data_IF_322861464375
#
_entry.id   IF_322861464375
#
_cell.length_a   1.000
_cell.length_b   1.000
_cell.length_c   1.000
_cell.angle_alpha   90.00
_cell.angle_beta   90.00
_cell.angle_gamma   90.00
#
_symmetry.space_group_name_H-M   'P 1'
#
loop_
_entity.id
_entity.type
_entity.pdbx_description
1 polymer ?
#
# COMPACT_ATOMS: atom_id res chain seq x y z
N UNK A 1 24.68 2.21 -18.82
CA UNK A 1 25.86 2.27 -18.29
C UNK A 1 25.69 3.86 -17.32
N UNK A 2 25.52 5.00 -17.96
CA UNK A 2 25.73 6.49 -17.55
C UNK A 2 24.46 6.13 -16.09
N UNK A 3 23.20 5.88 -16.27
CA UNK A 3 22.23 5.98 -15.32
C UNK A 3 23.18 4.96 -13.88
N UNK A 4 23.42 3.98 -14.21
CA UNK A 4 24.18 3.02 -12.71
C UNK A 4 25.73 3.82 -12.16
N UNK A 5 26.70 4.51 -13.47
CA UNK A 5 27.59 5.25 -12.71
C UNK A 5 26.87 6.46 -11.96
N UNK A 6 26.18 7.22 -12.50
CA UNK A 6 25.43 8.06 -11.80
C UNK A 6 25.13 7.93 -10.23
N UNK A 7 24.04 6.79 -9.87
CA UNK A 7 23.91 6.37 -8.46
C UNK A 7 25.33 5.95 -7.78
N UNK A 8 25.86 5.06 -8.53
CA UNK A 8 27.28 4.38 -7.68
C UNK A 8 28.07 5.80 -7.70
N UNK A 9 28.56 7.16 -8.04
CA UNK A 9 29.06 8.27 -7.67
C UNK A 9 27.77 8.68 -6.67
N UNK A 10 26.89 8.84 -6.72
CA UNK A 10 26.02 9.31 -6.08
C UNK A 10 26.15 8.98 -4.43
N UNK A 11 25.73 7.39 -4.28
CA UNK A 11 26.47 6.75 -3.64
C UNK A 11 27.00 6.54 -2.80
N UNK A 12 28.51 6.71 -3.55
CA UNK A 12 29.58 7.06 -2.72
C UNK A 12 30.34 8.68 -2.46
N UNK A 13 29.63 9.09 -2.96
CA UNK A 13 29.73 10.55 -2.28
C UNK A 13 29.19 11.02 -1.06
N UNK A 14 28.17 10.35 -0.97
CA UNK A 14 26.77 10.87 -0.26
C UNK A 14 27.26 9.49 1.02
N UNK A 15 28.03 9.00 1.00
CA UNK A 15 27.88 7.59 2.31
C UNK A 15 29.12 6.77 1.99
N UNK A 16 30.16 7.54 1.63
CA UNK A 16 31.27 7.07 1.33
C UNK A 16 32.14 6.65 2.83
N UNK A 17 31.98 7.49 3.81
CA UNK A 17 32.38 7.79 5.18
C UNK A 17 31.22 6.75 6.22
N UNK A 18 29.96 6.87 5.91
CA UNK A 18 29.09 5.85 6.17
C UNK A 18 29.40 4.40 6.16
N UNK A 19 29.49 3.46 4.78
CA UNK A 19 29.78 2.87 4.83
C UNK A 19 31.16 1.74 4.63
N UNK A 20 32.12 2.61 5.05
CA UNK A 20 33.81 2.25 5.47
C UNK A 20 33.95 1.83 6.85
N UNK A 21 32.83 1.64 8.01
CA UNK A 21 32.99 1.12 8.83
C UNK A 21 31.48 -0.16 9.24
N UNK A 22 32.26 -1.42 10.49
CA UNK A 22 31.51 -1.90 10.53
C UNK A 22 30.54 -1.71 11.16
N UNK A 23 29.09 -1.93 10.53
CA UNK A 23 27.42 -1.36 10.94
C UNK A 23 27.45 -2.65 12.29
N UNK A 24 27.12 -1.68 13.29
CA UNK A 24 26.52 -2.32 14.20
C UNK A 24 24.45 -3.23 13.91
N UNK A 25 23.92 -2.78 13.19
CA UNK A 25 23.10 -2.70 12.61
C UNK A 25 22.45 -3.67 11.88
N UNK A 26 21.73 -5.11 11.35
CA UNK A 26 21.94 -5.57 10.38
C UNK A 26 20.01 -6.57 10.58
N UNK A 27 19.48 -5.40 9.11
CA UNK A 27 18.18 -5.63 8.63
C UNK A 27 17.83 -6.98 8.62
N UNK A 28 18.72 -7.83 8.00
CA UNK A 28 18.36 -9.54 7.97
C UNK A 28 18.56 -10.13 8.83
N UNK A 29 19.30 -9.95 10.57
CA UNK A 29 18.73 -10.42 11.53
C UNK A 29 17.65 -9.83 12.58
N UNK A 30 17.52 -8.54 12.37
CA UNK A 30 16.61 -7.76 12.98
C UNK A 30 14.99 -8.78 12.33
N UNK A 31 14.78 -8.84 11.44
CA UNK A 31 13.44 -9.62 10.59
C UNK A 31 13.69 -11.51 10.89
N UNK A 32 14.82 -11.92 11.00
CA UNK A 32 15.27 -12.94 11.47
C UNK A 32 14.35 -12.84 12.59
N UNK A 33 15.18 -12.57 13.80
CA UNK A 33 15.06 -12.46 14.90
C UNK A 33 13.59 -12.08 15.22
N UNK A 34 12.73 -12.63 15.19
CA UNK A 34 11.23 -12.09 15.77
C UNK A 34 10.78 -11.88 16.78
N UNK A 35 10.53 -10.56 17.88
CA UNK A 35 9.75 -10.70 19.04
C UNK A 35 10.10 -9.12 19.16
N UNK A 36 8.80 -8.78 19.10
CA UNK A 36 8.46 -7.39 19.78
C UNK A 36 9.45 -5.76 19.43
N UNK A 37 9.70 -6.40 18.57
CA UNK A 37 10.72 -4.82 18.13
C UNK A 37 10.61 -4.05 17.00
N UNK A 38 10.63 -2.77 17.03
CA UNK A 38 10.12 -2.05 16.23
C UNK A 38 11.57 -1.12 15.69
N UNK A 39 11.15 -1.36 14.22
CA UNK A 39 12.07 -0.53 13.05
C UNK A 39 11.17 0.78 12.68
N UNK A 40 11.73 1.95 13.12
CA UNK A 40 11.20 3.14 12.39
C UNK A 40 12.63 3.68 11.34
N UNK A 41 11.78 4.00 9.93
CA UNK A 41 12.81 4.25 9.34
C UNK A 41 11.78 5.67 8.68
N UNK A 42 12.19 6.55 8.82
CA UNK A 42 12.18 8.06 9.46
C UNK A 42 12.56 8.51 7.61
N UNK A 43 11.50 9.65 6.98
CA UNK A 43 11.73 10.23 5.72
C UNK A 43 12.45 11.62 5.97
N UNK A 44 13.22 12.20 6.19
CA UNK A 44 13.78 13.38 6.09
C UNK A 44 12.93 13.99 4.99
N UNK A 45 12.73 15.21 4.67
CA UNK A 45 12.30 15.81 3.66
C UNK A 45 13.27 16.82 3.16
N UNK A 46 14.32 16.75 3.63
CA UNK A 46 15.55 17.64 3.37
C UNK A 46 17.01 16.88 2.74
N UNK A 47 16.93 15.04 2.99
CA UNK A 47 17.71 14.75 2.12
C UNK A 47 17.13 13.50 2.20
N UNK A 48 15.86 13.16 1.76
CA UNK A 48 15.10 11.94 1.83
C UNK A 48 15.54 11.77 -0.21
N UNK A 49 14.84 12.51 -0.81
CA UNK A 49 15.31 12.03 -1.92
C UNK A 49 16.53 11.65 -2.55
N UNK A 50 17.90 11.87 -1.79
CA UNK A 50 19.07 11.33 -1.66
C UNK A 50 19.11 9.99 -1.59
N UNK A 51 18.30 9.94 -0.21
CA UNK A 51 18.15 8.87 0.86
C UNK A 51 17.54 7.79 0.18
N UNK A 52 16.45 7.84 -0.55
CA UNK A 52 15.53 7.01 -0.83
C UNK A 52 15.82 5.82 -1.61
N UNK A 53 16.91 5.50 -2.31
CA UNK A 53 17.36 4.45 -3.10
C UNK A 53 17.73 3.58 -1.43
N UNK A 54 18.53 4.00 -0.24
CA UNK A 54 18.90 3.43 0.90
C UNK A 54 17.51 2.76 0.84
N UNK A 55 16.28 3.98 2.09
CA UNK A 55 15.20 3.18 2.13
C UNK A 55 14.47 1.88 1.65
N UNK A 56 14.85 2.35 0.15
CA UNK A 56 13.82 1.17 -0.38
C UNK A 56 15.12 -0.24 -0.52
N UNK A 57 15.90 -0.12 -0.54
CA UNK A 57 17.01 -0.88 -0.46
C UNK A 57 16.49 -1.83 1.40
N UNK A 58 16.46 -0.92 2.00
CA UNK A 58 16.32 -1.81 3.30
C UNK A 58 14.95 -2.16 3.87
N UNK A 59 13.95 -1.57 2.92
CA UNK A 59 12.57 -2.20 3.12
C UNK A 59 12.73 -3.27 2.11
N UNK A 60 13.19 -3.09 0.83
CA UNK A 60 13.30 -4.65 0.02
C UNK A 60 13.85 -5.35 0.65
N UNK A 61 15.51 -5.59 1.21
CA UNK A 61 15.78 -6.67 2.11
C UNK A 61 14.97 -7.37 3.05
N UNK A 62 14.36 -6.30 3.61
CA UNK A 62 13.42 -6.73 5.24
C UNK A 62 12.26 -7.74 4.47
N UNK A 63 11.65 -7.02 2.86
CA UNK A 63 10.81 -7.95 2.44
C UNK A 63 10.80 -9.36 2.45
N UNK A 64 12.42 -9.59 1.46
CA UNK A 64 13.28 -10.36 0.84
C UNK A 64 13.35 -11.46 2.37
N UNK A 65 13.64 -11.25 3.06
CA UNK A 65 14.39 -11.73 4.52
C UNK A 65 12.69 -12.27 5.26
N UNK A 66 11.71 -12.03 5.02
CA UNK A 66 10.26 -11.91 5.49
C UNK A 66 9.51 -13.18 4.68
N UNK A 67 9.66 -12.82 3.42
CA UNK A 67 9.37 -13.82 2.18
C UNK A 67 10.19 -15.34 2.29
N UNK A 68 11.53 -15.40 3.16
CA UNK A 68 12.38 -16.41 2.93
C UNK A 68 12.02 -17.73 3.91
N UNK A 69 12.12 -19.03 3.49
CA UNK A 69 11.90 -19.73 4.26
C UNK A 69 12.31 -20.06 5.62
N UNK A 70 11.35 -19.97 6.60
CA UNK A 70 11.74 -20.34 8.23
C UNK A 70 11.43 -21.40 8.32
N UNK A 71 12.01 -22.03 9.50
CA UNK A 71 11.86 -22.85 10.14
C UNK A 71 10.59 -22.96 11.17
N UNK A 72 9.23 -24.03 11.09
CA UNK A 72 8.24 -24.21 11.67
C UNK A 72 8.27 -23.38 12.56
N UNK A 73 9.31 -23.75 13.68
CA UNK A 73 9.12 -23.44 15.17
C UNK A 73 9.67 -22.01 15.23
N UNK A 74 9.83 -20.80 14.12
CA UNK A 74 9.81 -19.53 14.59
C UNK A 74 9.35 -18.39 13.92
N UNK A 75 7.68 -19.11 13.93
CA UNK A 75 6.51 -18.65 12.92
C UNK A 75 6.42 -17.58 13.73
N UNK A 76 7.00 -16.13 13.68
CA UNK A 76 6.21 -15.18 13.99
C UNK A 76 5.42 -14.39 12.90
N UNK A 77 4.52 -13.65 13.00
CA UNK A 77 4.42 -12.36 11.65
C UNK A 77 4.87 -10.97 11.81
N UNK A 78 5.42 -10.94 10.39
CA UNK A 78 6.48 -9.24 10.47
C UNK A 78 5.27 -8.49 9.90
N UNK A 79 5.36 -7.71 10.61
CA UNK A 79 4.46 -6.00 10.33
C UNK A 79 5.46 -5.20 9.46
N UNK A 80 4.41 -5.02 8.40
CA UNK A 80 5.00 -3.79 7.41
C UNK A 80 4.04 -2.63 7.51
N UNK A 81 4.46 -1.43 8.06
CA UNK A 81 3.53 -0.64 7.64
C UNK A 81 4.29 0.74 7.27
N UNK A 82 3.59 1.03 5.49
CA UNK A 82 4.34 2.31 5.02
C UNK A 82 3.68 3.53 4.70
N UNK A 83 3.98 4.56 5.62
CA UNK A 83 3.05 5.51 5.41
C UNK A 83 2.41 6.61 4.29
N UNK A 84 3.68 6.48 3.52
CA UNK A 84 3.93 7.39 1.94
C UNK A 84 4.23 6.11 0.68
N UNK A 85 3.67 5.16 0.22
CA UNK A 85 4.49 3.95 -0.40
C UNK A 85 5.28 4.62 -1.86
N UNK A 86 4.92 5.85 -2.36
CA UNK A 86 5.68 7.02 -3.35
C UNK A 86 7.37 7.21 -2.78
N UNK A 87 6.90 7.44 -1.91
CA UNK A 87 8.45 7.51 -1.12
C UNK A 87 9.67 6.16 -1.35
N UNK A 88 8.86 4.69 -1.85
CA UNK A 88 9.66 4.31 -2.12
C UNK A 88 9.87 3.44 -3.01
N UNK A 89 10.26 3.69 -4.15
CA UNK A 89 11.04 3.33 -5.31
C UNK A 89 11.50 2.21 -5.47
N UNK A 90 11.01 1.27 -6.81
CA UNK A 90 12.00 0.20 -7.27
C UNK A 90 11.82 -0.87 -5.93
N UNK A 91 11.08 -0.97 -5.25
CA UNK A 91 10.83 -2.36 -4.14
C UNK A 91 10.67 -3.47 -5.44
N UNK A 92 11.83 -4.60 -4.91
CA UNK A 92 11.77 -5.61 -6.06
C UNK A 92 10.71 -7.11 -5.81
N UNK A 93 10.56 -6.93 -4.26
CA UNK A 93 10.34 -7.91 -3.64
C UNK A 93 8.57 -7.54 -3.08
N UNK A 94 8.30 -6.38 -3.89
CA UNK A 94 7.02 -5.68 -3.10
C UNK A 94 5.18 -6.70 -3.46
N UNK A 95 5.99 -6.96 -4.94
CA UNK A 95 4.51 -8.18 -5.40
C UNK A 95 4.48 -9.65 -4.85
N UNK A 96 5.80 -9.63 -5.18
CA UNK A 96 5.66 -11.07 -4.04
C UNK A 96 4.89 -10.63 -2.03
N UNK A 97 5.32 -9.87 -1.44
CA UNK A 97 5.34 -9.52 -0.57
C UNK A 97 3.72 -9.38 -0.19
N UNK A 98 3.42 -8.57 -1.23
CA UNK A 98 1.64 -8.54 -0.91
C UNK A 98 0.54 -9.78 -1.44
N UNK A 99 0.88 -10.21 -2.40
CA UNK A 99 0.29 -11.90 -2.98
C UNK A 99 0.96 -12.84 -2.74
N UNK A 100 1.42 -12.92 -1.95
CA UNK A 100 2.16 -14.62 -0.86
C UNK A 100 2.63 -14.39 0.05
N UNK A 101 2.63 -13.31 1.14
CA UNK A 101 3.32 -13.07 2.23
C UNK A 101 2.70 -13.57 3.54
N UNK A 102 1.34 -13.27 2.89
CA UNK A 102 0.42 -13.65 4.40
C UNK A 102 0.69 -15.54 4.94
N UNK A 103 1.43 -16.37 3.53
CA UNK A 103 1.41 -17.90 4.06
C UNK A 103 2.82 -17.86 4.65
N UNK A 104 3.77 -16.65 4.60
CA UNK A 104 5.09 -16.31 5.38
C UNK A 104 4.90 -15.91 6.75
N UNK A 105 3.56 -15.28 6.69
CA UNK A 105 3.60 -14.88 8.29
C UNK A 105 3.54 -13.39 8.02
N UNK A 106 3.71 -12.53 6.84
CA UNK A 106 4.28 -11.36 6.80
C UNK A 106 2.45 -10.38 6.70
N UNK A 107 2.37 -9.32 6.74
CA UNK A 107 1.68 -8.51 7.25
C UNK A 107 1.51 -7.38 6.88
N UNK A 108 1.15 -6.73 5.57
CA UNK A 108 1.30 -4.71 5.04
C UNK A 108 0.50 -4.26 5.35
N UNK A 109 0.36 -2.84 5.29
CA UNK A 109 -0.31 -2.05 5.35
C UNK A 109 0.42 -0.65 4.56
N UNK A 110 -0.31 0.06 3.52
CA UNK A 110 0.53 1.09 2.70
C UNK A 110 -0.93 2.03 2.60
N UNK A 111 -0.05 3.20 2.96
CA UNK A 111 -0.68 4.55 2.55
C UNK A 111 -0.23 4.80 1.00
N UNK A 112 -1.50 5.41 0.31
CA UNK A 112 -1.28 6.06 -1.24
C UNK A 112 -1.83 7.37 -0.97
N UNK A 113 -1.61 8.22 -1.72
CA UNK A 113 -2.34 9.24 -1.99
C UNK A 113 -3.17 9.03 -3.36
N UNK A 114 -2.31 9.13 -4.07
CA UNK A 114 -3.27 8.48 -5.48
C UNK A 114 -2.99 7.07 -6.39
N UNK A 115 -3.81 6.32 -6.87
CA UNK A 115 -3.39 5.90 -7.75
C UNK A 115 -2.51 6.11 -9.09
N UNK A 116 -2.46 6.99 -9.50
CA UNK A 116 -1.63 7.64 -10.67
C UNK A 116 -0.11 7.68 -9.70
N UNK A 117 0.52 8.24 -8.90
CA UNK A 117 1.79 7.79 -8.11
C UNK A 117 1.89 6.38 -7.59
N UNK A 118 1.29 5.56 -7.83
CA UNK A 118 1.14 3.87 -7.84
C UNK A 118 2.08 3.48 -9.41
N UNK A 119 1.24 3.96 -10.21
CA UNK A 119 1.67 4.10 -11.94
C UNK A 119 2.90 4.65 -12.11
N UNK A 120 3.20 5.77 -11.85
CA UNK A 120 4.36 6.48 -12.14
C UNK A 120 5.46 6.23 -11.97
N UNK A 121 5.60 5.34 -10.31
CA UNK A 121 6.77 4.63 -9.76
C UNK A 121 6.62 2.71 -10.36
N UNK A 122 5.87 2.34 -10.38
CA UNK A 122 5.95 0.67 -10.86
C UNK A 122 5.43 0.51 -12.05
N UNK A 123 4.98 1.43 -13.30
CA UNK A 123 3.76 0.98 -14.13
C UNK A 123 2.75 0.38 -14.47
N UNK A 124 1.88 0.49 -15.00
CA UNK A 124 0.24 0.46 -14.41
C UNK A 124 -0.21 -1.41 -14.43
N UNK A 125 0.31 -2.02 -15.08
CA UNK A 125 0.55 -3.57 -14.83
C UNK A 125 0.61 -4.10 -13.32
N UNK A 126 2.26 -3.45 -12.97
CA UNK A 126 2.63 -3.70 -11.77
C UNK A 126 1.89 -3.01 -10.38
N UNK A 127 1.69 -2.06 -10.44
CA UNK A 127 1.11 -1.33 -9.60
C UNK A 127 -0.19 -2.45 -9.29
N UNK A 128 -0.80 -1.95 -10.59
CA UNK A 128 -2.47 -2.93 -10.06
C UNK A 128 -2.33 -4.45 -9.41
N UNK A 129 -1.38 -5.17 -9.72
CA UNK A 129 -0.89 -6.22 -9.17
C UNK A 129 -0.32 -6.25 -7.66
N UNK A 130 0.18 -4.87 -7.36
CA UNK A 130 0.32 -4.53 -6.20
C UNK A 130 -0.81 -4.17 -5.45
N UNK A 131 -1.31 -3.22 -6.11
CA UNK A 131 -3.22 -2.94 -5.42
C UNK A 131 -3.94 -4.28 -5.00
N UNK A 132 -3.70 -4.92 -5.95
CA UNK A 132 -4.77 -6.27 -5.77
C UNK A 132 -4.42 -6.99 -4.89
N UNK A 133 -2.75 -7.39 -4.69
CA UNK A 133 -2.51 -7.98 -3.46
C UNK A 133 -2.97 -7.44 -2.26
N UNK A 134 -2.86 -6.11 -1.75
CA UNK A 134 -4.10 -6.00 -0.87
C UNK A 134 -5.57 -6.51 -0.87
N UNK A 135 -5.81 -6.98 0.35
CA UNK A 135 -7.00 -7.64 -0.39
C UNK A 135 -8.10 -6.83 1.18
N UNK A 136 -7.34 -5.73 1.73
CA UNK A 136 -8.48 -4.66 2.52
C UNK A 136 -8.35 -3.21 1.92
N UNK A 137 -9.49 -2.40 1.49
CA UNK A 137 -9.06 -1.22 1.25
C UNK A 137 -9.68 -0.15 2.03
N UNK A 138 -9.22 0.47 2.81
CA UNK A 138 -9.55 2.03 3.15
C UNK A 138 -9.43 3.40 1.92
N UNK A 139 -10.53 3.83 1.55
CA UNK A 139 -10.50 4.63 0.68
C UNK A 139 -11.27 5.97 1.18
N UNK A 140 -10.57 6.93 1.58
CA UNK A 140 -10.68 8.50 1.72
C UNK A 140 -11.18 9.42 0.86
N UNK A 141 -11.59 10.57 1.06
CA UNK A 141 -11.44 11.50 0.13
C UNK A 141 -10.67 11.14 -1.53
N UNK A 142 -10.97 11.46 -1.98
CA UNK A 142 -10.01 11.51 -3.60
C UNK A 142 -10.92 12.40 -4.58
N UNK A 143 -10.22 13.25 -5.65
CA UNK A 143 -10.48 13.69 -6.85
C UNK A 143 -9.39 13.27 -7.77
N UNK A 144 -8.74 12.45 -7.67
CA UNK A 144 -7.87 11.60 -8.62
C UNK A 144 -9.04 10.44 -9.23
N UNK A 145 -8.67 10.77 -10.98
CA UNK A 145 -9.99 10.13 -11.70
C UNK A 145 -9.33 8.64 -11.36
N UNK A 146 -8.30 8.21 -11.69
CA UNK A 146 -7.78 6.50 -11.36
C UNK A 146 -7.95 5.68 -10.25
N UNK A 147 -7.82 7.13 -9.14
CA UNK A 147 -8.19 6.65 -7.41
C UNK A 147 -9.98 6.02 -7.19
N UNK A 148 -10.26 6.97 -8.58
CA UNK A 148 -12.05 7.19 -8.00
C UNK A 148 -12.55 5.74 -8.84
N UNK A 149 -12.05 5.39 -9.82
CA UNK A 149 -12.22 4.06 -10.51
C UNK A 149 -11.68 3.12 -10.15
N UNK A 150 -10.37 3.18 -10.07
CA UNK A 150 -10.19 1.96 -8.88
C UNK A 150 -10.90 1.09 -7.61
N UNK A 151 -11.03 2.33 -6.97
CA UNK A 151 -12.11 2.00 -5.63
C UNK A 151 -13.25 1.58 -6.20
N UNK A 152 -13.82 2.58 -7.23
CA UNK A 152 -15.29 2.11 -7.20
C UNK A 152 -15.21 0.35 -8.05
N UNK A 153 -14.40 -0.37 -9.00
CA UNK A 153 -14.11 -1.26 -9.31
C UNK A 153 -13.65 -2.34 -7.91
N UNK A 154 -12.71 -1.80 -7.54
CA UNK A 154 -12.25 -2.79 -6.12
C UNK A 154 -13.39 -3.28 -5.21
N UNK A 155 -14.48 -2.38 -4.99
CA UNK A 155 -15.44 -2.14 -4.14
C UNK A 155 -16.84 -4.12 -5.14
N UNK A 156 -16.45 -3.44 -5.94
CA UNK A 156 -17.26 -4.65 -6.66
C UNK A 156 -19.09 -3.92 -7.07
N UNK A 157 -19.90 -5.20 -7.57
CA UNK A 157 -20.88 -4.83 -8.39
C UNK A 157 -21.98 -4.87 -7.52
N UNK A 158 -23.16 -4.42 -7.82
CA UNK A 158 -24.33 -4.72 -6.67
C UNK A 158 -25.71 -4.02 -8.09
N UNK A 159 -26.70 -4.85 -7.28
CA UNK A 159 -27.73 -5.06 -8.29
C UNK A 159 -28.49 -3.60 -7.73
N UNK A 160 -29.18 -2.76 -8.32
CA UNK A 160 -29.62 -1.71 -7.81
C UNK A 160 -31.21 -1.83 -8.37
N UNK A 161 -32.13 -1.43 -7.19
CA UNK A 161 -34.01 -1.66 -7.68
C UNK A 161 -34.06 -0.50 -7.80
N UNK A 162 -34.75 -0.02 -8.99
CA UNK A 162 -35.68 1.15 -8.33
C UNK A 162 -36.78 1.11 -8.95
N UNK A 163 -37.29 1.10 -8.12
CA UNK A 163 -38.89 1.22 -8.64
C UNK A 163 -39.81 2.52 -8.27
N UNK A 164 -40.14 3.00 -9.80
CA UNK A 164 -40.78 3.92 -10.31
C UNK A 164 -42.48 3.99 -10.54
N UNK A 165 -43.23 4.51 -9.68
CA UNK A 165 -44.66 5.13 -10.39
C UNK A 165 -44.84 5.32 -11.51
N UNK A 166 -45.12 4.75 -12.07
CA UNK A 166 -45.78 4.81 -13.42
C UNK A 166 -47.07 4.72 -13.46
N UNK A 167 -48.10 5.60 -13.30
CA UNK A 167 -49.39 5.60 -12.98
C UNK A 167 -49.87 4.83 -11.59
N UNK A 168 -50.59 4.18 -11.39
CA UNK A 168 -51.71 2.99 -10.21
C UNK A 168 -50.55 1.79 -9.83
N UNK A 169 -49.74 1.47 -11.44
CA UNK A 169 -48.40 0.36 -10.33
C UNK A 169 -47.36 0.65 -10.30
N UNK A 170 -46.43 -0.09 -9.50
CA UNK A 170 -45.14 -0.10 -9.25
C UNK A 170 -44.72 -0.90 -10.52
N UNK A 171 -43.57 -0.47 -11.22
CA UNK A 171 -42.72 -0.65 -11.71
C UNK A 171 -41.28 -0.86 -11.42
N UNK A 172 -40.78 -1.73 -10.97
CA UNK A 172 -39.42 -2.39 -10.30
C UNK A 172 -38.55 -2.55 -11.67
N UNK A 173 -37.43 -1.82 -11.96
CA UNK A 173 -36.00 -2.42 -12.92
C UNK A 173 -35.12 -2.20 -11.67
N UNK A 174 -34.09 -4.11 -12.19
CA UNK A 174 -33.24 -4.08 -11.56
C UNK A 174 -32.02 -3.64 -12.51
N UNK A 175 -31.28 -3.17 -12.44
CA UNK A 175 -29.93 -2.06 -13.16
C UNK A 175 -28.53 -2.78 -12.46
N UNK A 176 -27.77 -3.21 -13.35
CA UNK A 176 -25.98 -3.31 -12.21
C UNK A 176 -25.78 -1.75 -12.01
N UNK A 177 -24.92 -1.95 -11.31
CA UNK A 177 -23.98 -0.29 -10.59
C UNK A 177 -22.96 -0.91 -9.92
N UNK A 178 -22.85 -0.47 -9.09
CA UNK A 178 -21.76 -0.21 -8.18
C UNK A 178 -21.68 -0.11 -6.74
N UNK A 179 -21.02 -1.25 -6.08
CA UNK A 179 -21.21 -0.82 -4.25
C UNK A 179 -21.15 0.71 -4.08
N UNK A 180 -20.18 0.88 -4.29
CA UNK A 180 -19.76 2.61 -4.31
C UNK A 180 -19.56 3.08 -5.80
N UNK A 181 -20.04 4.13 -5.84
CA UNK A 181 -19.96 4.95 -7.04
C UNK A 181 -18.37 5.94 -7.27
N UNK A 182 -17.74 6.01 -8.16
CA UNK A 182 -16.48 6.80 -8.49
C UNK A 182 -16.96 8.51 -7.65
N UNK A 183 -18.21 9.27 -7.58
CA UNK A 183 -18.34 10.24 -7.34
C UNK A 183 -18.83 10.52 -6.10
N UNK A 184 -18.68 9.15 -5.43
CA UNK A 184 -19.13 9.31 -3.70
C UNK A 184 -18.11 9.26 -3.49
N UNK A 185 -16.91 8.53 -3.31
CA UNK A 185 -15.26 8.71 -3.16
C UNK A 185 -15.17 9.99 -3.08
N UNK A 186 -15.53 11.22 -3.87
CA UNK A 186 -14.89 12.53 -4.10
C UNK A 186 -15.78 13.48 -3.21
N UNK A 187 -16.67 13.17 -3.39
CA UNK A 187 -17.94 13.75 -2.10
C UNK A 187 -17.56 13.34 -0.02
N UNK A 188 -16.79 12.41 -0.10
CA UNK A 188 -16.64 12.10 1.18
C UNK A 188 -16.10 13.19 1.93
N UNK A 189 -16.57 13.15 3.28
CA UNK A 189 -16.20 14.52 4.56
C UNK A 189 -14.87 14.26 4.68
N UNK A 190 -14.14 15.06 5.40
CA UNK A 190 -12.69 14.72 6.69
C UNK A 190 -13.69 13.27 7.54
N UNK A 191 -12.52 13.00 7.33
CA UNK A 191 -12.52 11.35 8.81
C UNK A 191 -13.39 10.64 8.33
N UNK A 192 -14.14 11.05 7.02
CA UNK A 192 -15.09 9.51 6.40
C UNK A 192 -14.11 8.69 5.56
N UNK A 193 -14.64 7.14 5.31
CA UNK A 193 -14.12 6.50 4.31
C UNK A 193 -15.11 4.86 3.72
N UNK A 194 -14.71 4.95 3.13
CA UNK A 194 -15.58 3.29 2.34
C UNK A 194 -14.07 2.44 2.70
N UNK A 195 -15.17 1.84 3.39
CA UNK A 195 -13.86 0.45 4.09
C UNK A 195 -14.47 -1.26 3.57
N UNK A 196 -13.68 -1.57 2.76
CA UNK A 196 -13.58 -2.89 2.59
C UNK A 196 -12.51 -3.77 3.50
N UNK A 197 -13.38 -4.98 4.34
CA UNK A 197 -12.35 -5.91 4.53
C UNK A 197 -12.50 -7.19 4.00
N UNK A 198 -11.41 -8.01 4.01
CA UNK A 198 -12.13 -9.27 3.45
C UNK A 198 -13.32 -9.81 4.12
N UNK A 199 -13.82 -10.53 3.34
CA UNK A 199 -14.91 -11.13 3.43
C UNK A 199 -16.46 -10.92 4.31
N UNK A 200 -16.19 -9.47 4.33
CA UNK A 200 -17.33 -8.56 5.02
C UNK A 200 -17.96 -7.46 3.60
N UNK A 201 -18.77 -7.22 3.78
CA UNK A 201 -19.75 -6.41 3.02
C UNK A 201 -19.12 -4.96 2.72
N UNK A 202 -19.03 -3.87 2.10
CA UNK A 202 -18.03 -2.83 1.94
C UNK A 202 -19.10 -1.76 2.96
N UNK A 203 -18.65 -1.21 3.76
CA UNK A 203 -19.62 -0.19 4.59
C UNK A 203 -18.51 1.34 4.59
N UNK A 204 -19.82 2.46 4.86
CA UNK A 204 -19.28 3.51 4.91
C UNK A 204 -18.79 4.13 6.82
N UNK A 205 -17.69 4.70 6.92
CA UNK A 205 -17.36 4.63 8.13
C UNK A 205 -16.62 6.16 8.35
N UNK A 206 -16.88 6.49 9.90
CA UNK A 206 -16.52 8.04 10.05
C UNK A 206 -15.85 7.88 10.95
N UNK A 207 -14.52 8.52 10.81
CA UNK A 207 -13.74 8.38 11.78
C UNK A 207 -13.50 9.38 13.18
N UNK A 208 -13.46 9.01 14.52
CA UNK A 208 -13.56 10.12 15.66
C UNK A 208 -12.48 10.95 15.14
N UNK A 209 -11.92 12.39 15.47
CA UNK A 209 -10.92 13.22 15.40
C UNK A 209 -10.38 13.01 16.45
N UNK A 210 -8.79 12.61 16.68
CA UNK A 210 -7.90 11.97 17.68
C UNK A 210 -7.24 13.73 18.06
N UNK A 211 -7.70 14.06 19.12
CA UNK A 211 -8.05 14.85 20.21
C UNK A 211 -6.23 14.47 21.02
N UNK A 212 -5.56 15.52 20.63
CA UNK A 212 -4.06 15.21 21.05
C UNK A 212 -3.58 15.67 22.58
#
# INVERSE_FOLDING_TARGET
LGVLSEAIVMIKDSFFGVFGEAGDFSIREFVRKKGGRTLFIEYDMAIGEALSQVYSLLLDLALKEALGRQEKKERGNVYVIIDEFKLLPNLTHIDDAVNFGRSMGLKGAAGLQSMAQLYDVYGKDKGLSIAAGFSSVMAFRSNDWLTTEYVRDAFGLNYLSETTLAGSLPSTERREGHVVEAWEVSKLKPGEAFIRIIENSPFKFKFKEYER
#
